data_IF_750940497880
#
_entry.id   IF_750940497880
#
_cell.length_a   1.000
_cell.length_b   1.000
_cell.length_c   1.000
_cell.angle_alpha   90.00
_cell.angle_beta   90.00
_cell.angle_gamma   90.00
#
_symmetry.space_group_name_H-M   'P 1'
#
loop_
_entity.id
_entity.type
_entity.pdbx_description
1 polymer ?
#
# COMPACT_ATOMS: atom_id res chain seq x y z
N UNK A 1 -3.64 -15.87 -4.04
CA UNK A 1 -3.40 -14.54 -4.22
C UNK A 1 -5.00 -14.27 -3.78
N UNK A 2 -4.92 -13.28 -3.30
CA UNK A 2 -5.95 -12.21 -2.87
C UNK A 2 -6.51 -11.80 -4.11
N UNK A 3 -7.84 -10.89 -4.14
CA UNK A 3 -8.61 -9.96 -5.48
C UNK A 3 -8.07 -8.91 -5.07
N UNK A 4 -8.26 -8.02 -6.03
CA UNK A 4 -7.96 -6.66 -6.07
C UNK A 4 -8.80 -5.76 -4.90
N UNK A 5 -10.26 -6.11 -5.10
CA UNK A 5 -11.41 -5.70 -4.24
C UNK A 5 -10.81 -6.20 -2.49
N UNK A 6 -10.08 -7.36 -2.25
CA UNK A 6 -9.87 -7.62 -0.83
C UNK A 6 -8.56 -6.72 -0.04
N UNK A 7 -7.56 -6.06 -1.72
CA UNK A 7 -6.74 -5.49 -1.21
C UNK A 7 -6.95 -4.51 -0.86
N UNK A 8 -8.30 -3.66 -1.57
CA UNK A 8 -8.79 -2.05 -0.99
C UNK A 8 -9.38 -1.94 -0.02
N UNK A 9 -10.29 -3.53 0.31
CA UNK A 9 -11.12 -3.61 1.48
C UNK A 9 -10.06 -3.55 3.11
N UNK A 10 -8.83 -4.05 2.42
CA UNK A 10 -7.50 -4.44 3.57
C UNK A 10 -6.99 -2.75 3.58
N UNK A 11 -6.46 -2.23 2.95
CA UNK A 11 -6.20 -0.50 2.74
C UNK A 11 -7.18 0.45 3.69
N UNK A 12 -8.30 0.24 3.15
CA UNK A 12 -9.43 1.16 3.88
C UNK A 12 -9.62 0.58 5.08
N UNK A 13 -9.24 -0.33 5.51
CA UNK A 13 -9.28 -0.89 6.85
C UNK A 13 -8.06 -0.28 7.83
N UNK A 14 -6.81 -0.20 7.33
CA UNK A 14 -5.16 -0.20 7.79
C UNK A 14 -5.72 1.71 7.83
N UNK A 15 -6.39 2.33 6.80
CA UNK A 15 -6.81 4.03 7.62
C UNK A 15 -7.61 4.08 8.05
N UNK A 16 -8.60 3.45 8.24
CA UNK A 16 -9.42 3.41 9.69
C UNK A 16 -8.76 3.36 10.81
N UNK A 17 -7.87 2.08 10.98
CA UNK A 17 -7.42 1.65 12.24
C UNK A 17 -6.47 2.96 12.35
N UNK A 18 -5.77 3.54 11.75
CA UNK A 18 -4.60 4.87 12.12
C UNK A 18 -5.28 5.94 11.93
N UNK A 19 -6.64 5.90 11.95
CA UNK A 19 -6.94 7.53 11.36
C UNK A 19 -6.43 8.40 10.62
N UNK A 20 -6.15 7.42 9.81
CA UNK A 20 -5.46 8.93 8.31
C UNK A 20 -6.61 9.38 8.01
N UNK A 21 -6.63 10.67 7.31
CA UNK A 21 -7.56 11.16 6.70
C UNK A 21 -6.99 11.59 5.34
N UNK A 22 -7.90 11.03 4.41
CA UNK A 22 -7.47 10.85 3.17
C UNK A 22 -8.53 11.69 2.11
N UNK A 23 -8.06 12.50 1.01
CA UNK A 23 -9.07 13.34 0.20
C UNK A 23 -9.50 12.21 -1.04
N UNK A 24 -8.69 11.26 -1.53
CA UNK A 24 -8.58 10.29 -2.44
C UNK A 24 -8.14 9.05 -1.89
N UNK A 25 -9.02 7.82 -2.54
CA UNK A 25 -8.04 6.29 -3.29
C UNK A 25 -8.42 5.78 -4.19
N UNK A 26 -7.69 5.40 -4.77
CA UNK A 26 -7.98 3.71 -5.58
C UNK A 26 -9.24 3.69 -5.75
N UNK A 27 -9.70 3.31 -6.88
CA UNK A 27 -10.93 2.42 -7.08
C UNK A 27 -10.36 0.56 -7.11
N UNK A 28 -11.66 -0.38 -7.10
CA UNK A 28 -10.58 -1.76 -7.28
C UNK A 28 -10.08 -1.75 -8.49
N UNK A 29 -10.75 -1.23 -10.12
CA UNK A 29 -10.02 -1.58 -11.30
C UNK A 29 -8.40 -0.36 -10.88
N UNK A 30 -8.34 0.45 -10.01
CA UNK A 30 -7.06 0.98 -9.73
C UNK A 30 -6.28 0.61 -9.00
N UNK A 31 -6.03 -0.54 -8.41
CA UNK A 31 -5.42 -1.08 -7.70
C UNK A 31 -4.60 -2.20 -8.60
N UNK A 32 -3.23 -1.43 -8.45
CA UNK A 32 -2.22 -1.83 -9.09
C UNK A 32 -1.55 -3.17 -8.34
N UNK A 33 -1.34 -4.78 -9.59
CA UNK A 33 -0.53 -5.61 -8.72
C UNK A 33 0.58 -5.38 -9.55
N UNK A 34 2.15 -5.31 -8.93
CA UNK A 34 3.02 -5.82 -9.18
C UNK A 34 3.67 -7.00 -9.01
N UNK A 35 4.51 -7.57 -10.00
CA UNK A 35 4.80 -9.27 -9.79
C UNK A 35 6.28 -8.56 -8.96
N UNK A 36 6.90 -9.84 -8.36
CA UNK A 36 7.91 -9.84 -8.25
C UNK A 36 8.98 -9.63 -8.70
N UNK A 37 8.97 -9.96 -9.94
CA UNK A 37 9.97 -9.43 -10.80
C UNK A 37 10.09 -8.02 -11.69
N UNK A 38 9.10 -7.30 -11.82
CA UNK A 38 8.89 -6.04 -11.92
C UNK A 38 8.97 -4.77 -10.50
N UNK A 39 9.36 -5.64 -9.49
CA UNK A 39 9.56 -4.69 -8.39
C UNK A 39 10.75 -4.22 -8.68
N UNK A 40 11.48 -3.21 -8.90
CA UNK A 40 12.84 -2.36 -9.07
C UNK A 40 13.39 -2.80 -7.46
N UNK A 41 13.04 -2.56 -6.30
CA UNK A 41 13.76 -2.84 -5.10
C UNK A 41 13.24 -3.79 -4.80
N UNK A 42 13.55 -4.63 -3.15
CA UNK A 42 13.07 -5.50 -2.33
C UNK A 42 12.08 -4.84 -0.80
N UNK A 43 11.46 -5.57 -0.11
CA UNK A 43 10.64 -5.10 0.62
C UNK A 43 12.07 -4.39 1.50
N UNK A 44 11.80 -3.00 1.73
CA UNK A 44 12.50 -2.42 3.14
C UNK A 44 12.84 -2.71 4.58
N UNK A 45 11.57 -3.63 5.05
CA UNK A 45 11.19 -4.28 6.23
C UNK A 45 10.82 -4.98 6.76
N UNK A 46 10.52 -5.27 8.34
CA UNK A 46 9.55 -6.68 8.59
C UNK A 46 10.10 -7.57 8.38
N UNK A 47 8.76 -8.60 8.05
CA UNK A 47 8.50 -10.25 8.20
C UNK A 47 9.56 -10.34 6.95
N UNK A 48 9.24 -9.47 5.72
CA UNK A 48 10.06 -9.85 4.44
C UNK A 48 11.09 -9.17 4.02
N UNK A 49 11.55 -8.58 4.87
CA UNK A 49 13.20 -7.75 4.65
C UNK A 49 13.98 -8.06 3.59
N UNK A 50 14.44 -7.18 2.50
CA UNK A 50 14.88 -8.19 1.96
C UNK A 50 14.60 -8.78 0.29
N UNK A 51 13.62 -9.14 0.16
CA UNK A 51 12.68 -9.73 -0.62
C UNK A 51 12.29 -9.62 -1.38
N UNK A 52 11.61 -10.02 -2.56
CA UNK A 52 10.92 -9.40 -3.71
C UNK A 52 9.50 -10.84 -3.57
N UNK A 53 8.74 -9.84 -3.43
CA UNK A 53 7.03 -10.69 -3.62
C UNK A 53 6.32 -9.87 -4.27
N UNK A 54 5.33 -10.34 -4.80
CA UNK A 54 4.08 -10.17 -5.77
C UNK A 54 3.01 -9.60 -4.73
N UNK A 55 2.67 -8.41 -4.86
CA UNK A 55 1.99 -6.97 -3.85
C UNK A 55 0.68 -6.39 -4.68
N UNK A 56 -0.12 -5.91 -4.22
CA UNK A 56 -0.62 -5.29 -4.52
C UNK A 56 -0.76 -3.46 -3.94
N UNK A 57 -0.59 -2.67 -4.72
CA UNK A 57 -0.52 -1.60 -4.44
C UNK A 57 -1.68 -0.67 -4.69
N UNK A 58 -2.33 0.04 -3.18
CA UNK A 58 -3.53 1.07 -3.48
C UNK A 58 -2.26 1.81 -3.06
N UNK A 59 -3.12 3.43 -3.67
CA UNK A 59 -2.58 4.23 -3.72
C UNK A 59 -4.11 5.31 -2.83
N UNK A 60 -3.45 6.17 -2.31
CA UNK A 60 -4.32 7.53 -1.78
C UNK A 60 -4.23 8.63 -1.72
N UNK A 61 -4.96 10.28 -1.72
CA UNK A 61 -4.24 11.20 -1.37
C UNK A 61 -4.49 11.91 0.17
N UNK A 62 -3.46 12.45 0.48
CA UNK A 62 -3.64 13.49 1.56
C UNK A 62 -3.58 14.58 1.10
N UNK A 63 -4.21 15.84 1.82
CA UNK A 63 -4.02 17.08 1.75
C UNK A 63 -3.01 17.78 2.62
N UNK A 64 -1.76 17.83 1.87
CA UNK A 64 -0.62 18.81 3.13
C UNK A 64 -0.37 20.39 2.50
N UNK A 65 -1.29 20.98 3.61
CA UNK A 65 -0.95 22.55 3.14
C UNK A 65 -2.14 22.64 1.83
N UNK A 66 -1.30 23.21 0.57
CA UNK A 66 -2.39 24.02 -0.40
C UNK A 66 -2.19 22.70 -1.76
N UNK A 67 -1.90 21.24 -1.01
CA UNK A 67 -1.20 20.57 -1.98
C UNK A 67 -1.54 18.96 -1.61
N UNK A 68 -2.10 18.18 -2.74
CA UNK A 68 -2.55 16.87 -2.63
C UNK A 68 -0.95 15.66 -2.64
N UNK A 69 -0.59 15.49 -1.61
CA UNK A 69 0.44 14.43 -1.79
C UNK A 69 0.17 12.50 -1.95
N UNK A 70 0.39 11.62 -3.20
CA UNK A 70 0.02 10.38 -2.77
C UNK A 70 0.66 9.63 -2.11
N UNK A 71 0.19 8.72 -1.34
CA UNK A 71 0.74 7.86 -0.64
C UNK A 71 0.31 6.08 -1.17
N UNK A 72 1.32 5.07 -0.65
CA UNK A 72 0.72 3.74 -0.93
C UNK A 72 0.26 2.74 -0.18
N UNK A 73 -0.13 2.08 -0.35
CA UNK A 73 -0.02 0.87 0.57
C UNK A 73 0.16 -0.85 0.02
N UNK A 74 1.17 -1.13 0.27
CA UNK A 74 1.72 -1.96 -0.24
C UNK A 74 1.51 -3.20 0.54
N UNK A 75 0.67 -4.03 -0.35
CA UNK A 75 -0.47 -5.43 0.63
C UNK A 75 0.65 -7.18 -0.14
N UNK A 76 1.02 -7.83 0.34
CA UNK A 76 1.36 -9.03 -0.08
C UNK A 76 0.06 -9.59 -0.68
N UNK A 77 0.23 -9.98 -2.13
CA UNK A 77 -0.93 -10.22 -3.00
C UNK A 77 -1.04 -12.03 -2.62
N UNK A 78 -0.14 -12.66 -1.32
CA UNK A 78 -0.75 -13.95 -1.64
C UNK A 78 -1.46 -14.33 -0.68
N UNK A 79 -1.28 -13.39 0.56
CA UNK A 79 -1.58 -13.13 2.35
C UNK A 79 -2.38 -12.67 2.46
N UNK A 80 -2.51 -11.63 1.93
CA UNK A 80 -3.30 -10.07 2.28
C UNK A 80 -2.20 -9.51 3.47
N UNK A 81 -1.71 -10.14 3.72
CA UNK A 81 -0.49 -9.22 5.07
C UNK A 81 -0.46 -7.82 4.33
N UNK A 82 -0.47 -7.21 5.09
CA UNK A 82 0.07 -5.27 4.98
C UNK A 82 1.54 -5.74 5.19
N UNK A 83 2.34 -4.47 4.19
CA UNK A 83 3.28 -4.77 4.64
C UNK A 83 4.05 -3.09 4.75
N UNK A 84 3.49 -1.63 4.37
CA UNK A 84 3.92 -0.60 4.30
C UNK A 84 3.14 0.32 4.35
N UNK A 85 3.21 1.56 4.24
CA UNK A 85 2.58 3.22 3.81
C UNK A 85 3.74 3.39 3.35
N UNK A 86 4.46 3.33 1.72
CA UNK A 86 4.92 4.53 1.15
C UNK A 86 4.69 5.89 1.43
N UNK A 87 5.49 6.59 1.48
CA UNK A 87 5.01 8.06 1.86
C UNK A 87 6.16 9.35 0.91
N UNK A 88 5.78 10.31 0.56
CA UNK A 88 7.19 11.38 0.23
C UNK A 88 8.04 11.39 1.04
N UNK A 89 8.73 11.11 2.21
CA UNK A 89 9.68 10.77 2.89
C UNK A 89 10.22 9.52 3.21
N UNK A 90 9.95 8.37 2.42
CA UNK A 90 10.43 7.27 2.76
C UNK A 90 8.87 5.99 2.71
N UNK A 91 9.24 4.97 3.81
CA UNK A 91 8.34 3.85 4.43
C UNK A 91 7.91 4.16 5.52
N UNK A 92 6.89 3.79 6.29
CA UNK A 92 5.55 3.87 7.62
C UNK A 92 5.49 2.52 7.54
N UNK A 93 5.83 1.98 8.76
CA UNK A 93 5.88 0.36 9.55
C UNK A 93 4.21 0.74 9.74
N UNK A 94 3.83 -0.72 9.47
CA UNK A 94 2.08 -1.19 10.07
C UNK A 94 2.63 -1.87 11.12
N UNK A 95 2.39 -1.28 12.33
CA UNK A 95 2.41 -2.37 13.76
C UNK A 95 1.50 -3.67 14.19
#
# INVERSE_FOLDING_TARGET
MISKKEALDIALKILEEKSVEYSSIDKEDDVRFKSKADLSSPIPFGKYKGQKINIYMVTYGEIWGLEERTMGIDINAETGEPLYIITPHGFEELE
#
